data_IF_711991271030
#
_entry.id   IF_711991271030
#
_cell.length_a   1.000
_cell.length_b   1.000
_cell.length_c   1.000
_cell.angle_alpha   90.00
_cell.angle_beta   90.00
_cell.angle_gamma   90.00
#
_symmetry.space_group_name_H-M   'P 1'
#
loop_
_entity.id
_entity.type
_entity.pdbx_description
1 polymer ?
#
# COMPACT_ATOMS: atom_id res chain seq x y z
N UNK A 1 22.90 0.20 -6.36
CA UNK A 1 22.23 1.08 -7.33
C UNK A 1 20.69 1.63 -7.29
N UNK A 2 20.38 2.73 -6.52
CA UNK A 2 19.17 3.12 -5.58
C UNK A 2 19.06 3.87 -7.05
N UNK A 3 17.74 3.59 -7.77
CA UNK A 3 16.63 4.67 -8.63
C UNK A 3 16.08 5.14 -7.56
N UNK A 4 16.14 6.47 -7.86
CA UNK A 4 15.25 7.51 -7.14
C UNK A 4 13.68 6.94 -7.70
N UNK A 5 13.06 6.89 -7.05
CA UNK A 5 11.07 6.08 -6.92
C UNK A 5 10.69 7.45 -7.44
N UNK A 6 10.70 7.83 -8.61
CA UNK A 6 9.69 8.36 -9.53
C UNK A 6 8.29 8.20 -8.56
N UNK A 7 7.84 9.73 -7.98
CA UNK A 7 6.55 9.34 -7.78
C UNK A 7 5.94 9.46 -8.77
N UNK A 8 4.88 8.52 -9.19
CA UNK A 8 3.94 9.09 -10.11
C UNK A 8 2.87 10.07 -9.60
N UNK A 9 3.58 11.17 -9.59
CA UNK A 9 2.25 12.23 -9.19
C UNK A 9 1.32 12.29 -9.95
N UNK A 10 0.97 11.69 -11.23
CA UNK A 10 0.08 12.47 -12.21
C UNK A 10 -1.24 11.06 -12.42
N UNK A 11 -2.28 11.47 -11.71
CA UNK A 11 -2.92 11.22 -11.79
C UNK A 11 -3.22 9.56 -11.60
N UNK A 12 -2.52 8.76 -10.52
CA UNK A 12 -2.92 7.75 -10.06
C UNK A 12 -4.16 7.62 -9.44
N UNK A 13 -4.84 6.55 -9.50
CA UNK A 13 -6.50 6.52 -9.16
C UNK A 13 -6.38 6.35 -7.34
N UNK A 14 -5.33 5.79 -6.83
CA UNK A 14 -5.28 5.38 -5.53
C UNK A 14 -5.46 6.80 -4.34
N UNK A 15 -6.21 6.94 -3.70
CA UNK A 15 -6.38 7.79 -2.50
C UNK A 15 -5.15 8.08 -1.60
N UNK A 16 -4.28 6.74 -1.66
CA UNK A 16 -3.43 6.58 -0.43
C UNK A 16 -2.38 5.99 -1.30
N UNK A 17 -1.27 6.74 -0.62
CA UNK A 17 0.14 6.27 -1.72
C UNK A 17 1.99 6.43 -0.69
N UNK A 18 2.32 5.56 -0.47
CA UNK A 18 3.70 5.74 0.36
C UNK A 18 4.92 5.80 -0.21
N UNK A 19 5.81 6.50 -0.61
CA UNK A 19 7.42 6.13 -1.12
C UNK A 19 8.25 5.63 -0.29
N UNK A 20 8.78 4.70 -0.42
CA UNK A 20 10.08 3.82 0.78
C UNK A 20 11.19 3.70 -0.04
N UNK A 21 12.35 3.07 0.85
CA UNK A 21 13.01 2.75 0.80
C UNK A 21 13.60 1.46 0.81
N UNK A 22 13.92 0.39 -0.20
CA UNK A 22 14.75 -0.54 0.60
C UNK A 22 15.73 -0.39 2.19
N UNK A 23 14.98 -1.36 3.15
CA UNK A 23 15.80 -1.36 4.41
C UNK A 23 16.60 -2.31 4.78
N UNK A 24 15.98 -3.26 3.84
CA UNK A 24 16.98 -5.07 4.14
C UNK A 24 16.95 -5.48 2.83
N UNK A 25 17.59 -5.89 2.05
CA UNK A 25 17.66 -7.21 0.96
C UNK A 25 18.24 -8.23 0.74
N UNK A 26 18.48 -8.77 2.00
CA UNK A 26 19.37 -10.29 2.36
C UNK A 26 18.18 -11.33 1.58
N UNK A 27 17.03 -11.23 1.59
CA UNK A 27 16.11 -12.07 1.05
C UNK A 27 15.60 -11.91 -0.90
N UNK A 28 16.04 -10.38 -0.89
CA UNK A 28 15.71 -10.56 -2.45
C UNK A 28 16.56 -11.55 -3.47
N UNK A 29 18.00 -11.93 -3.18
CA UNK A 29 17.97 -12.87 -4.40
C UNK A 29 17.09 -14.37 -4.31
N UNK A 30 16.67 -14.85 -2.87
CA UNK A 30 16.03 -16.12 -2.93
C UNK A 30 15.02 -15.78 -3.16
N UNK A 31 13.93 -15.27 -2.82
CA UNK A 31 12.62 -15.24 -2.50
C UNK A 31 11.60 -13.82 -3.13
N UNK A 32 12.74 -13.11 -3.92
CA UNK A 32 12.61 -11.61 -4.13
C UNK A 32 11.87 -11.06 -3.09
N UNK A 33 12.08 -11.00 -2.04
CA UNK A 33 11.51 -10.38 -0.52
C UNK A 33 12.04 -9.28 0.05
N UNK A 34 11.34 -8.30 -0.27
CA UNK A 34 12.15 -6.81 0.30
C UNK A 34 11.59 -6.61 1.61
N UNK A 35 12.25 -6.03 2.35
CA UNK A 35 12.02 -5.13 3.76
C UNK A 35 12.15 -3.56 3.38
N UNK A 36 10.82 -2.82 3.25
CA UNK A 36 10.68 -1.32 2.72
C UNK A 36 10.81 -0.41 4.42
N UNK A 37 11.25 0.90 4.20
CA UNK A 37 11.21 1.98 5.28
C UNK A 37 10.46 3.00 4.70
N UNK A 38 9.24 3.00 5.08
CA UNK A 38 8.23 4.09 4.56
C UNK A 38 9.12 5.65 4.94
N UNK A 39 9.19 6.21 3.95
CA UNK A 39 9.87 7.50 3.69
C UNK A 39 8.75 9.05 3.83
N UNK A 40 7.67 8.57 3.07
CA UNK A 40 6.51 9.56 2.76
C UNK A 40 5.59 8.77 2.57
N UNK A 41 4.54 9.64 3.08
CA UNK A 41 3.21 8.99 2.56
C UNK A 41 2.18 10.46 1.98
N UNK A 42 1.18 9.83 1.25
CA UNK A 42 0.28 10.84 0.81
C UNK A 42 -1.41 10.74 0.95
N UNK A 43 -2.01 11.11 1.23
CA UNK A 43 -3.48 10.52 1.00
C UNK A 43 -4.05 11.65 0.13
N UNK A 44 -5.24 11.19 -0.51
CA UNK A 44 -6.32 12.07 -1.35
C UNK A 44 -7.48 12.57 -0.04
N UNK A 45 -7.23 13.99 0.32
CA UNK A 45 -8.63 13.86 1.73
C UNK A 45 -9.87 14.32 1.14
N UNK A 46 -10.10 14.23 -0.64
CA UNK A 46 -11.27 14.80 -1.12
C UNK A 46 -12.18 13.09 -1.08
N UNK A 47 -11.25 12.08 -1.06
CA UNK A 47 -11.74 10.53 -1.17
C UNK A 47 -11.64 9.98 0.05
N UNK A 48 -13.31 10.35 0.90
CA UNK A 48 -13.50 9.07 2.00
C UNK A 48 -13.81 7.98 1.85
N UNK A 49 -13.35 7.37 3.12
CA UNK A 49 -14.01 5.51 2.94
C UNK A 49 -13.38 5.07 1.53
N UNK A 50 -12.31 5.19 0.89
CA UNK A 50 -12.09 4.46 -0.45
C UNK A 50 -11.65 2.55 -0.15
N UNK A 51 -13.05 2.33 -0.97
CA UNK A 51 -12.70 0.61 -0.75
C UNK A 51 -11.50 0.49 -1.09
N UNK A 52 -11.23 -0.55 -0.30
CA UNK A 52 -10.00 -1.46 -1.24
C UNK A 52 -10.24 -2.59 -1.52
N UNK A 53 -9.26 -3.20 -2.18
CA UNK A 53 -9.74 -4.60 -3.36
C UNK A 53 -8.83 -5.58 -2.70
N UNK A 54 -9.24 -6.68 -2.97
CA UNK A 54 -8.14 -7.95 -2.01
C UNK A 54 -8.27 -8.84 -3.91
N UNK A 55 -7.40 -9.03 -3.97
CA UNK A 55 -7.46 -10.40 -5.20
C UNK A 55 -7.00 -11.62 -4.25
N UNK A 56 -8.30 -12.43 -5.70
CA UNK A 56 -8.82 -13.62 -4.77
C UNK A 56 -7.92 -15.04 -6.13
N UNK A 57 -6.92 -14.49 -6.72
CA UNK A 57 -6.65 -15.24 -7.83
C UNK A 57 -7.26 -15.48 -9.27
N UNK A 58 -6.51 -15.80 -10.35
CA UNK A 58 -7.07 -15.49 -11.53
C UNK A 58 -8.04 -14.55 -12.33
N UNK A 59 -7.71 -13.38 -11.32
CA UNK A 59 -8.23 -12.36 -12.09
C UNK A 59 -9.81 -11.77 -11.54
N UNK A 60 -9.74 -12.46 -9.85
CA UNK A 60 -10.88 -12.48 -9.65
C UNK A 60 -11.11 -11.59 -8.39
N UNK A 61 -11.56 -10.53 -8.00
CA UNK A 61 -11.38 -9.52 -6.55
C UNK A 61 -12.68 -9.15 -5.85
N UNK A 62 -12.53 -9.00 -4.60
CA UNK A 62 -13.54 -8.99 -3.68
C UNK A 62 -13.34 -7.84 -3.69
N UNK A 63 -14.18 -6.98 -3.43
CA UNK A 63 -14.37 -5.38 -2.83
C UNK A 63 -14.44 -5.45 -1.17
N UNK A 64 -13.97 -4.43 -0.60
CA UNK A 64 -14.11 -4.58 0.78
C UNK A 64 -15.58 -4.01 0.91
N UNK A 65 -16.01 -4.79 2.22
CA UNK A 65 -17.40 -4.68 2.88
C UNK A 65 -17.67 -3.34 3.53
N UNK A 66 -18.79 -3.55 4.06
CA UNK A 66 -19.05 -2.37 5.10
C UNK A 66 -17.97 -2.60 6.35
N UNK A 67 -17.74 -1.24 6.85
CA UNK A 67 -16.56 -0.96 7.73
C UNK A 67 -17.83 -1.74 9.23
N UNK A 68 -17.24 -1.96 9.55
CA UNK A 68 -17.64 -2.38 11.14
C UNK A 68 -16.85 -2.22 12.27
N UNK A 69 -17.91 -1.93 13.30
CA UNK A 69 -16.72 -1.20 14.95
C UNK A 69 -17.24 -2.53 15.67
N UNK A 70 -16.34 -2.81 16.73
CA UNK A 70 -15.71 -4.16 17.43
C UNK A 70 -15.36 -3.64 18.41
N UNK A 71 -15.93 -3.87 19.71
CA UNK A 71 -15.40 -3.06 21.09
C UNK A 71 -13.90 -4.09 20.92
N UNK A 72 -12.57 -2.64 21.22
CA UNK A 72 -11.53 -2.71 21.31
C UNK A 72 -10.82 -1.86 22.98
N UNK A 73 -9.90 -3.52 23.21
CA UNK A 73 -9.29 -2.30 24.49
C UNK A 73 -7.88 -1.70 24.31
N UNK A 74 -7.48 -1.22 22.75
CA UNK A 74 -6.38 -0.93 22.29
C UNK A 74 -7.18 0.90 22.00
N UNK A 75 -6.37 1.86 22.53
CA UNK A 75 -6.78 3.29 22.47
C UNK A 75 -6.48 3.92 21.35
#
# INVERSE_FOLDING_TARGET
MGKNAEVVKKSLPYPESTVCRVADGKMVTRYNFFVLEVCKAWIDPARRNPHTIHHLGRGAFAVDGETIRLPSKMK
#
